data_IF_206632276344
#
_entry.id   IF_206632276344
#
_cell.length_a   1.000
_cell.length_b   1.000
_cell.length_c   1.000
_cell.angle_alpha   90.00
_cell.angle_beta   90.00
_cell.angle_gamma   90.00
#
_symmetry.space_group_name_H-M   'P 1'
#
loop_
_entity.id
_entity.type
_entity.pdbx_description
1 polymer ?
#
# COMPACT_ATOMS: atom_id res chain seq x y z
N UNK A 1 3.60 -2.58 14.47
CA UNK A 1 2.59 -1.71 13.78
C UNK A 1 2.63 -1.93 12.22
N UNK A 2 1.54 -2.37 11.90
CA UNK A 2 1.35 -2.75 10.90
C UNK A 2 0.36 -2.15 10.36
N UNK A 3 0.43 -1.65 8.87
CA UNK A 3 -0.61 -0.76 7.70
C UNK A 3 -0.72 -1.43 6.60
N UNK A 4 -2.14 -1.62 6.65
CA UNK A 4 -2.75 -2.19 4.83
C UNK A 4 -3.56 -1.14 4.56
N UNK A 5 -3.14 -0.83 3.37
CA UNK A 5 -3.80 -0.13 2.34
C UNK A 5 -4.75 -0.63 0.93
N UNK A 6 -5.79 -0.36 0.77
CA UNK A 6 -6.07 -0.24 -0.70
C UNK A 6 -5.91 0.37 -1.51
N UNK A 7 -4.93 0.33 -2.14
CA UNK A 7 -4.38 1.55 -3.36
C UNK A 7 -5.07 1.48 -4.39
N UNK A 8 -6.24 0.50 -4.76
CA UNK A 8 -6.70 0.98 -6.16
C UNK A 8 -8.00 2.08 -5.40
N UNK A 9 -8.24 2.25 -4.13
CA UNK A 9 -8.81 3.28 -3.54
C UNK A 9 -8.62 3.96 -3.14
N UNK A 10 -6.98 4.33 -2.76
CA UNK A 10 -6.52 5.73 -2.31
C UNK A 10 -5.46 6.92 -3.65
N UNK A 11 -6.50 8.00 -3.16
CA UNK A 11 -5.83 8.92 -3.92
C UNK A 11 -3.99 8.67 -4.28
N UNK A 12 -3.88 9.82 -5.43
CA UNK A 12 -2.18 9.45 -5.68
C UNK A 12 -1.98 10.19 -4.15
N UNK A 13 -2.01 11.41 -4.12
CA UNK A 13 -1.85 12.30 -2.96
C UNK A 13 -1.88 11.79 -1.72
N UNK A 14 -2.57 11.07 -1.29
CA UNK A 14 -2.92 10.27 -0.07
C UNK A 14 -1.81 9.21 0.04
N UNK A 15 -1.30 8.37 -0.79
CA UNK A 15 -0.79 7.28 -0.94
C UNK A 15 0.99 7.85 -0.58
N UNK A 16 1.27 9.33 -1.30
CA UNK A 16 2.51 9.76 -1.24
C UNK A 16 2.74 10.46 0.19
N UNK A 17 2.04 10.75 0.67
CA UNK A 17 1.51 10.97 1.84
C UNK A 17 2.04 9.69 3.17
N UNK A 18 1.15 8.48 2.97
CA UNK A 18 1.55 7.50 3.32
C UNK A 18 2.66 6.89 3.01
N UNK A 19 3.80 7.20 2.17
CA UNK A 19 5.07 6.94 1.83
C UNK A 19 6.14 7.71 2.89
N UNK A 20 5.74 9.09 2.84
CA UNK A 20 6.39 9.54 3.50
C UNK A 20 6.48 9.44 4.90
N UNK A 21 5.12 9.20 5.69
CA UNK A 21 4.99 9.01 6.62
C UNK A 21 5.37 7.55 7.63
N UNK A 22 5.64 6.44 6.09
CA UNK A 22 6.31 4.89 6.77
C UNK A 22 7.72 5.02 6.53
N UNK A 23 8.15 5.99 5.83
CA UNK A 23 9.32 6.14 5.83
C UNK A 23 10.10 6.79 6.97
N UNK A 24 9.31 8.00 7.21
CA UNK A 24 9.97 8.57 8.59
C UNK A 24 9.72 8.06 10.25
N UNK A 25 8.51 7.12 10.43
CA UNK A 25 8.46 6.87 11.37
C UNK A 25 8.94 5.14 11.63
N UNK A 26 8.98 4.96 10.51
CA UNK A 26 9.55 2.99 10.23
C UNK A 26 8.36 2.39 10.30
N UNK A 27 7.14 2.29 10.56
CA UNK A 27 6.31 1.64 10.65
C UNK A 27 5.83 0.87 9.23
N UNK A 28 5.37 -0.83 9.32
CA UNK A 28 5.49 -1.38 8.17
C UNK A 28 4.23 -0.98 7.15
N UNK A 29 4.34 -0.64 6.10
CA UNK A 29 3.05 -0.43 5.10
C UNK A 29 2.66 -1.31 3.90
N UNK A 30 1.56 -1.70 4.10
CA UNK A 30 1.36 -2.93 2.97
C UNK A 30 0.80 -2.26 1.85
N UNK A 31 0.83 -2.06 0.72
CA UNK A 31 -0.12 -1.72 -0.32
C UNK A 31 -0.67 -2.71 -1.07
N UNK A 32 -2.13 -3.10 -1.28
CA UNK A 32 -2.36 -3.88 -1.95
C UNK A 32 -3.24 -3.40 -3.39
N UNK A 33 -3.34 -3.83 -4.43
CA UNK A 33 -3.85 -3.26 -5.60
C UNK A 33 -4.12 -4.67 -6.84
N UNK A 34 -5.06 -4.03 -7.54
CA UNK A 34 -5.48 -5.17 -8.59
C UNK A 34 -4.00 -5.17 -9.83
N UNK A 35 -3.56 -3.62 -9.73
CA UNK A 35 -2.47 -3.91 -10.96
C UNK A 35 -1.00 -3.15 -10.71
N UNK A 36 0.06 -3.75 -11.16
CA UNK A 36 1.17 -3.18 -10.61
C UNK A 36 1.62 -1.99 -9.55
N UNK A 37 1.85 -1.96 -8.88
CA UNK A 37 1.80 -0.24 -8.37
C UNK A 37 3.31 -0.12 -8.06
N UNK A 38 4.21 0.80 -8.33
CA UNK A 38 5.30 1.50 -7.88
C UNK A 38 5.68 2.17 -6.33
N UNK A 39 6.17 1.51 -5.84
CA UNK A 39 6.16 2.06 -4.29
C UNK A 39 7.67 2.38 -3.96
N UNK A 40 7.98 3.25 -3.42
CA UNK A 40 9.33 4.03 -2.72
C UNK A 40 10.59 3.13 -2.69
N UNK A 41 11.92 2.77 -2.83
CA UNK A 41 12.69 1.79 -2.09
C UNK A 41 12.30 1.95 -0.72
N UNK A 42 11.93 1.51 -0.01
CA UNK A 42 12.20 1.70 1.51
C UNK A 42 11.74 0.48 2.05
N UNK A 43 12.80 -0.38 3.03
CA UNK A 43 12.52 -1.49 4.09
C UNK A 43 10.53 -1.66 4.82
N UNK A 44 10.29 -0.28 4.48
CA UNK A 44 9.25 -0.73 5.51
C UNK A 44 7.98 -0.58 4.51
N UNK A 45 7.87 -0.27 3.23
CA UNK A 45 6.81 -0.36 1.96
C UNK A 45 6.83 -1.38 1.27
N UNK A 46 5.69 -2.26 1.00
CA UNK A 46 5.34 -3.19 0.11
C UNK A 46 4.54 -2.69 -0.29
N UNK A 47 3.98 -3.92 -1.25
CA UNK A 47 3.05 -3.53 -2.38
C UNK A 47 2.98 -5.27 -2.84
N UNK A 48 1.62 -5.48 -2.78
CA UNK A 48 1.16 -6.91 -3.44
C UNK A 48 0.24 -6.64 -4.28
N UNK A 49 0.43 -7.45 -5.45
CA UNK A 49 -0.89 -7.28 -6.43
C UNK A 49 -1.47 -8.68 -6.66
N UNK A 50 -2.87 -8.57 -6.39
CA UNK A 50 -3.75 -8.97 -6.27
C UNK A 50 -4.82 -9.50 -7.53
N UNK A 51 -5.10 -10.36 -8.09
CA UNK A 51 -6.23 -10.79 -8.63
C UNK A 51 -7.68 -9.55 -8.55
N UNK A 52 -8.03 -9.32 -9.68
CA UNK A 52 -8.69 -8.07 -9.88
C UNK A 52 -10.11 -9.35 -8.94
N UNK A 53 -10.71 -10.55 -9.57
CA UNK A 53 -11.89 -11.06 -8.60
C UNK A 53 -11.14 -11.61 -7.26
N UNK A 54 -9.59 -11.09 -7.04
CA UNK A 54 -9.65 -11.84 -5.51
C UNK A 54 -10.33 -10.70 -4.78
N UNK A 55 -11.19 -11.46 -3.93
CA UNK A 55 -12.17 -10.42 -3.06
C UNK A 55 -11.77 -10.31 -1.01
N UNK A 56 -10.53 -9.84 -1.11
CA UNK A 56 -10.13 -10.22 0.16
C UNK A 56 -11.20 -9.26 0.95
N UNK A 57 -11.75 -7.65 0.53
CA UNK A 57 -12.31 -7.22 1.69
C UNK A 57 -13.23 -7.50 1.95
N UNK A 58 -14.10 -8.64 1.40
CA UNK A 58 -15.60 -8.92 1.77
C UNK A 58 -15.15 -9.61 2.80
N UNK A 59 -14.05 -10.34 3.11
CA UNK A 59 -14.11 -11.13 4.00
C UNK A 59 -14.23 -10.83 5.44
#
# INVERSE_FOLDING_TARGET
LKVWVDADACPVLIKEMLYRSAIRTGVSTTLVANAFLRVPPSPNIFSIQVDKGFDVADN
#
